data_IF_596894682796
#
_entry.id   IF_596894682796
#
_cell.length_a   1.000
_cell.length_b   1.000
_cell.length_c   1.000
_cell.angle_alpha   90.00
_cell.angle_beta   90.00
_cell.angle_gamma   90.00
#
_symmetry.space_group_name_H-M   'P 1'
#
loop_
_entity.id
_entity.type
_entity.pdbx_description
1 polymer ?
#
# COMPACT_ATOMS: atom_id res chain seq x y z
N UNK A 1 -77.84 -53.75 -29.88
CA UNK A 1 -76.66 -53.63 -30.15
C UNK A 1 -76.43 -51.94 -29.65
N UNK A 2 -75.87 -52.30 -28.18
CA UNK A 2 -75.36 -50.73 -27.82
C UNK A 2 -73.86 -50.59 -27.53
N UNK A 3 -73.18 -49.95 -28.44
CA UNK A 3 -71.23 -49.94 -27.94
C UNK A 3 -71.33 -49.10 -27.15
N UNK A 4 -70.66 -49.40 -25.54
CA UNK A 4 -70.15 -48.67 -24.85
C UNK A 4 -68.83 -47.82 -25.23
N UNK A 5 -68.37 -47.04 -25.10
CA UNK A 5 -67.31 -46.25 -25.11
C UNK A 5 -66.79 -45.47 -23.88
N UNK A 6 -65.67 -46.97 -23.42
CA UNK A 6 -64.98 -46.29 -22.39
C UNK A 6 -63.96 -45.11 -22.71
N UNK A 7 -64.24 -43.79 -21.82
CA UNK A 7 -63.37 -42.99 -21.38
C UNK A 7 -62.06 -43.07 -20.51
N UNK A 8 -60.44 -43.05 -21.06
CA UNK A 8 -59.49 -43.29 -20.28
C UNK A 8 -59.71 -41.42 -19.89
N UNK A 9 -59.30 -41.49 -18.79
CA UNK A 9 -58.78 -39.87 -18.11
C UNK A 9 -57.42 -40.25 -17.74
N UNK A 10 -56.29 -39.62 -18.64
CA UNK A 10 -54.92 -39.61 -18.18
C UNK A 10 -55.03 -38.67 -17.11
N UNK A 11 -54.31 -38.83 -16.13
CA UNK A 11 -54.21 -37.12 -15.39
C UNK A 11 -52.67 -36.93 -15.15
N UNK A 12 -52.35 -36.23 -15.86
CA UNK A 12 -51.39 -35.03 -15.98
C UNK A 12 -50.79 -34.71 -14.41
N UNK A 13 -50.08 -35.72 -13.96
CA UNK A 13 -48.92 -34.70 -12.63
C UNK A 13 -48.30 -33.69 -13.24
N UNK A 14 -48.52 -32.48 -13.24
CA UNK A 14 -47.39 -31.44 -13.59
C UNK A 14 -46.59 -31.68 -12.41
N UNK A 15 -45.50 -32.17 -12.40
CA UNK A 15 -44.35 -31.74 -11.62
C UNK A 15 -43.97 -30.31 -11.67
N UNK A 16 -44.01 -29.12 -11.09
CA UNK A 16 -43.84 -27.65 -10.65
C UNK A 16 -42.51 -28.49 -10.52
N UNK A 17 -41.28 -28.51 -10.71
CA UNK A 17 -40.27 -28.07 -10.52
C UNK A 17 -40.18 -26.60 -10.10
N UNK A 18 -39.81 -26.51 -8.55
CA UNK A 18 -39.49 -24.99 -8.16
C UNK A 18 -38.22 -25.10 -8.45
N UNK A 19 -37.46 -24.46 -9.94
CA UNK A 19 -36.49 -23.34 -9.67
C UNK A 19 -36.37 -22.34 -9.15
N UNK A 20 -35.18 -22.91 -7.57
CA UNK A 20 -34.54 -21.92 -6.96
C UNK A 20 -34.21 -20.88 -7.38
N UNK A 21 -34.47 -20.18 -7.58
CA UNK A 21 -34.02 -18.94 -7.72
C UNK A 21 -32.64 -18.57 -6.74
N UNK A 22 -31.44 -18.75 -7.68
CA UNK A 22 -30.23 -18.53 -6.58
C UNK A 22 -31.10 -16.50 -6.49
N UNK A 23 -31.03 -16.34 -5.38
CA UNK A 23 -30.72 -14.68 -4.95
C UNK A 23 -30.10 -14.34 -5.01
N UNK A 24 -29.96 -13.85 -6.40
CA UNK A 24 -28.32 -13.07 -7.02
C UNK A 24 -28.09 -11.60 -5.71
N UNK A 25 -28.00 -11.55 -5.20
CA UNK A 25 -27.39 -10.68 -4.24
C UNK A 25 -26.71 -9.81 -5.19
N UNK A 26 -27.18 -8.53 -5.53
CA UNK A 26 -26.65 -7.05 -6.12
C UNK A 26 -25.32 -6.80 -5.43
N UNK A 27 -24.46 -6.94 -6.49
CA UNK A 27 -22.92 -6.91 -6.44
C UNK A 27 -22.74 -4.72 -5.41
N UNK A 28 -22.42 -5.15 -3.91
CA UNK A 28 -22.28 -3.95 -3.11
C UNK A 28 -21.11 -3.03 -3.70
N UNK A 29 -21.36 -1.99 -4.22
CA UNK A 29 -20.69 -0.96 -4.47
C UNK A 29 -20.13 -0.18 -3.44
N UNK A 30 -18.62 -0.51 -3.90
CA UNK A 30 -17.45 0.41 -2.81
C UNK A 30 -17.08 0.84 -3.41
N UNK A 31 -15.87 2.41 -2.63
CA UNK A 31 -15.57 3.39 -2.96
C UNK A 31 -14.29 3.42 -2.44
N UNK A 32 -12.99 3.28 -3.07
CA UNK A 32 -11.67 3.23 -2.28
C UNK A 32 -10.68 3.90 -2.71
N UNK A 33 -9.96 4.78 -2.04
CA UNK A 33 -8.60 5.31 -2.81
C UNK A 33 -7.54 4.78 -2.26
N UNK A 34 -6.67 4.83 -3.24
CA UNK A 34 -5.21 4.77 -3.06
C UNK A 34 -3.91 5.51 -3.73
N UNK A 35 -2.76 6.06 -2.91
CA UNK A 35 -1.53 6.61 -3.11
C UNK A 35 -1.13 7.11 -4.52
N UNK A 36 -0.99 5.58 -5.29
CA UNK A 36 -0.34 5.57 -6.34
C UNK A 36 -0.65 4.49 -6.89
N UNK A 37 -0.45 4.47 -8.44
CA UNK A 37 -0.78 3.02 -8.95
C UNK A 37 0.90 2.93 -9.00
N UNK A 38 1.28 1.62 -8.18
CA UNK A 38 2.77 1.08 -7.69
C UNK A 38 2.38 -0.38 -7.05
N UNK A 39 3.29 -0.66 -7.21
CA UNK A 39 3.46 -2.19 -6.54
C UNK A 39 3.08 -2.62 -5.43
N UNK A 40 3.18 -1.26 -4.48
CA UNK A 40 3.15 -1.35 -3.56
C UNK A 40 1.29 -1.52 -2.95
N UNK A 41 0.64 -0.97 -4.28
CA UNK A 41 -1.38 -1.20 -4.31
C UNK A 41 -0.96 -2.75 -4.76
N UNK A 42 -0.04 -3.81 -4.74
CA UNK A 42 -0.06 -5.43 -5.34
C UNK A 42 -1.26 -5.97 -4.59
N UNK A 43 -1.40 -5.73 -3.75
CA UNK A 43 -3.03 -6.58 -2.86
C UNK A 43 -4.14 -6.63 -3.74
N UNK A 44 -4.60 -5.20 -3.86
CA UNK A 44 -5.62 -4.04 -4.64
C UNK A 44 -5.65 -4.70 -6.24
N UNK A 45 -4.62 -4.86 -6.68
CA UNK A 45 -4.60 -4.86 -8.09
C UNK A 45 -4.46 -6.35 -8.40
N UNK A 46 -4.18 -7.79 -7.68
CA UNK A 46 -4.12 -9.15 -8.16
C UNK A 46 -5.46 -9.18 -7.62
N UNK A 47 -6.50 -8.60 -6.86
CA UNK A 47 -7.13 -8.58 -6.22
C UNK A 47 -8.33 -8.61 -7.55
N UNK A 48 -8.19 -7.45 -8.10
CA UNK A 48 -9.25 -7.00 -9.24
C UNK A 48 -9.05 -8.12 -9.98
N UNK A 49 -7.80 -8.12 -10.78
CA UNK A 49 -7.24 -8.74 -12.00
C UNK A 49 -7.41 -10.48 -12.20
N UNK A 50 -7.89 -10.80 -10.49
CA UNK A 50 -8.35 -12.25 -10.57
C UNK A 50 -9.21 -12.45 -10.05
N UNK A 51 -10.62 -11.07 -10.19
CA UNK A 51 -11.68 -11.35 -9.92
C UNK A 51 -12.30 -11.52 -8.41
N UNK A 52 -11.42 -11.38 -7.41
CA UNK A 52 -11.64 -12.13 -6.16
C UNK A 52 -12.59 -10.70 -5.10
N UNK A 53 -13.12 -9.40 -6.21
CA UNK A 53 -13.83 -8.44 -5.31
C UNK A 53 -15.49 -9.39 -6.01
N UNK A 54 -15.28 -9.86 -7.14
CA UNK A 54 -16.67 -10.43 -7.87
C UNK A 54 -16.98 -11.89 -7.21
N UNK A 55 -16.18 -12.41 -6.35
CA UNK A 55 -16.61 -13.76 -6.01
C UNK A 55 -16.80 -13.53 -4.86
N UNK A 56 -16.65 -11.79 -3.78
CA UNK A 56 -17.14 -11.76 -2.59
C UNK A 56 -18.65 -10.70 -2.98
N UNK A 57 -18.85 -10.20 -4.16
CA UNK A 57 -20.14 -9.79 -4.58
C UNK A 57 -19.65 -8.20 -4.16
N UNK A 58 -18.48 -7.64 -4.52
CA UNK A 58 -17.95 -6.23 -4.58
C UNK A 58 -17.50 -5.66 -5.77
N UNK A 59 -18.41 -4.64 -5.76
CA UNK A 59 -18.29 -3.72 -7.33
C UNK A 59 -17.20 -2.69 -6.64
N UNK A 60 -15.92 -2.73 -7.20
CA UNK A 60 -14.85 -1.97 -6.38
C UNK A 60 -14.58 -0.64 -7.14
N UNK A 61 -14.75 0.31 -7.09
CA UNK A 61 -14.14 1.56 -7.40
C UNK A 61 -12.90 2.11 -6.47
N UNK A 62 -11.71 2.54 -7.33
CA UNK A 62 -10.56 2.88 -7.35
C UNK A 62 -9.93 3.98 -7.18
N UNK A 63 -10.18 5.18 -7.01
CA UNK A 63 -9.64 6.15 -7.22
C UNK A 63 -7.95 6.63 -6.65
N UNK A 64 -6.65 6.79 -7.34
CA UNK A 64 -5.58 6.83 -7.31
C UNK A 64 -5.59 8.58 -6.74
N UNK A 65 -4.90 9.49 -5.93
CA UNK A 65 -5.32 10.74 -5.05
C UNK A 65 -3.76 10.90 -5.45
N UNK A 66 -2.76 10.31 -5.92
CA UNK A 66 -1.27 10.51 -6.46
C UNK A 66 -0.57 11.30 -4.71
N UNK A 67 -0.78 10.84 -3.77
CA UNK A 67 -0.40 10.53 -1.99
C UNK A 67 -1.09 10.42 -1.36
N UNK A 68 -0.37 10.60 0.00
CA UNK A 68 -1.36 9.31 1.26
C UNK A 68 -2.65 10.60 1.82
N UNK A 69 -2.35 11.78 1.88
CA UNK A 69 -2.75 12.88 2.50
C UNK A 69 -3.96 12.96 1.79
N UNK A 70 -4.00 13.08 0.71
CA UNK A 70 -5.19 12.96 -0.05
C UNK A 70 -6.58 12.22 0.17
N UNK A 71 -6.19 11.23 0.14
CA UNK A 71 -6.90 10.05 0.84
C UNK A 71 -7.31 9.70 2.07
N UNK A 72 -6.66 9.76 2.91
CA UNK A 72 -7.33 10.35 4.31
C UNK A 72 -7.81 11.73 4.16
N UNK A 73 -7.99 12.30 3.68
CA UNK A 73 -9.00 13.35 3.91
C UNK A 73 -10.75 13.12 2.98
N UNK A 74 -10.20 12.54 1.74
CA UNK A 74 -10.85 11.73 1.64
C UNK A 74 -11.96 10.82 1.66
N UNK A 75 -11.14 9.91 3.00
CA UNK A 75 -12.27 9.41 4.26
C UNK A 75 -12.62 9.89 5.14
N UNK A 76 -12.07 10.69 5.39
CA UNK A 76 -12.64 11.32 7.21
C UNK A 76 -13.66 12.32 6.10
N UNK A 77 -13.98 12.60 5.11
CA UNK A 77 -15.16 13.63 4.51
C UNK A 77 -16.15 12.84 4.38
N UNK A 78 -15.98 11.39 3.73
CA UNK A 78 -17.14 10.42 3.71
C UNK A 78 -17.52 9.87 2.16
N UNK A 79 -16.33 11.07 1.38
CA UNK A 79 -16.37 10.77 -0.11
C UNK A 79 -15.97 9.22 -0.51
N UNK A 80 -15.44 8.60 0.12
CA UNK A 80 -14.95 7.06 -0.40
C UNK A 80 -15.37 6.44 1.30
N UNK A 81 -15.45 4.82 0.84
CA UNK A 81 -16.01 3.60 2.27
C UNK A 81 -14.32 3.36 2.78
N UNK A 82 -13.66 3.55 1.88
CA UNK A 82 -11.70 2.68 2.70
C UNK A 82 -10.72 3.48 1.53
N UNK A 83 -9.73 3.64 2.66
CA UNK A 83 -8.46 3.57 1.75
C UNK A 83 -7.42 2.72 2.24
N UNK A 84 -6.63 2.48 0.91
CA UNK A 84 -5.54 1.71 1.23
C UNK A 84 -4.24 2.34 1.01
N UNK A 85 -3.46 2.61 2.33
CA UNK A 85 -2.52 3.95 2.54
C UNK A 85 -1.41 3.41 3.19
N UNK A 86 -0.62 4.26 3.44
CA UNK A 86 0.38 3.82 5.01
C UNK A 86 -0.06 4.24 6.47
N UNK A 87 -0.02 3.40 7.08
CA UNK A 87 -0.63 4.21 8.59
C UNK A 87 -0.11 5.28 8.95
N UNK A 88 0.91 5.56 8.76
CA UNK A 88 1.08 6.90 9.45
C UNK A 88 0.23 8.15 9.59
N UNK A 89 -0.44 7.85 8.26
CA UNK A 89 -1.37 8.70 7.83
C UNK A 89 -2.63 8.90 9.04
N UNK A 90 -2.78 7.31 9.55
CA UNK A 90 -3.85 7.51 10.79
C UNK A 90 -3.52 7.65 12.12
N UNK A 91 -2.23 7.80 12.22
CA UNK A 91 -1.61 8.35 13.55
C UNK A 91 -1.62 9.52 13.34
N UNK A 92 -1.16 10.69 12.58
CA UNK A 92 -1.23 11.66 12.28
C UNK A 92 -2.55 12.36 12.05
N UNK A 93 -3.49 11.92 12.05
CA UNK A 93 -5.13 11.84 11.80
C UNK A 93 -5.78 11.93 12.93
N UNK A 94 -5.14 10.81 14.13
CA UNK A 94 -5.73 10.81 15.45
C UNK A 94 -5.21 11.83 16.31
N UNK A 95 -3.70 12.25 16.09
CA UNK A 95 -3.23 13.40 16.66
C UNK A 95 -4.20 15.07 16.48
N UNK A 96 -4.61 14.73 15.32
CA UNK A 96 -5.86 15.85 14.92
C UNK A 96 -7.46 15.67 15.15
N UNK A 97 -7.15 14.70 16.28
CA UNK A 97 -8.91 14.66 16.45
C UNK A 97 -9.80 13.43 15.50
N UNK A 98 -9.12 13.35 14.57
CA UNK A 98 -9.75 12.62 13.46
C UNK A 98 -9.58 11.15 13.63
N UNK A 99 -10.80 9.96 13.96
CA UNK A 99 -10.65 9.06 14.21
C UNK A 99 -10.79 8.12 12.91
N UNK A 100 -9.89 7.45 12.94
CA UNK A 100 -9.72 6.08 11.72
C UNK A 100 -9.00 4.98 12.28
N UNK A 101 -9.52 3.88 11.83
CA UNK A 101 -9.06 2.49 12.08
C UNK A 101 -8.38 1.61 10.94
N UNK A 102 -7.28 1.31 11.38
CA UNK A 102 -6.65 0.26 10.16
C UNK A 102 -7.49 -1.14 10.46
N UNK A 103 -7.84 -2.10 9.94
CA UNK A 103 -8.76 -3.21 9.88
C UNK A 103 -8.08 -4.30 9.54
N UNK A 104 -6.70 -3.93 8.33
CA UNK A 104 -6.15 -4.98 8.07
C UNK A 104 -4.46 -4.42 7.75
N UNK A 105 -3.66 -5.09 7.43
CA UNK A 105 -1.94 -4.66 7.27
C UNK A 105 -2.10 -5.44 5.39
N UNK A 106 -1.73 -4.80 4.63
CA UNK A 106 -1.58 -5.22 3.64
C UNK A 106 -0.17 -5.63 3.18
N UNK A 107 0.49 -4.59 3.59
CA UNK A 107 2.50 -4.53 3.64
C UNK A 107 2.56 -4.37 5.34
N UNK A 108 3.68 -4.83 5.67
CA UNK A 108 4.27 -4.91 7.25
C UNK A 108 5.50 -4.46 6.96
N UNK A 109 6.35 -3.92 6.14
CA UNK A 109 7.68 -3.90 6.15
C UNK A 109 8.26 -2.59 5.25
N UNK A 110 8.57 -2.14 5.66
CA UNK A 110 9.33 -0.95 4.88
C UNK A 110 10.05 -1.37 3.94
N UNK A 111 9.73 -0.87 2.66
CA UNK A 111 10.73 -1.06 0.97
C UNK A 111 11.00 -0.07 0.66
N UNK A 112 10.48 1.75 1.02
CA UNK A 112 11.16 2.55 0.59
C UNK A 112 12.50 2.69 0.70
N UNK A 113 13.11 2.65 -0.95
CA UNK A 113 14.54 3.00 -0.75
C UNK A 113 14.62 4.21 -1.33
N UNK A 114 16.14 4.33 -1.22
CA UNK A 114 16.64 5.72 -1.46
C UNK A 114 17.95 5.31 -2.33
N UNK A 115 17.73 6.38 -3.41
CA UNK A 115 18.49 6.27 -4.24
C UNK A 115 19.88 7.83 -4.19
N UNK A 116 20.73 7.68 -4.47
CA UNK A 116 21.99 9.13 -5.20
C UNK A 116 22.04 8.96 -5.96
N UNK A 117 22.37 10.15 -6.64
CA UNK A 117 23.24 10.53 -7.50
C UNK A 117 24.53 10.31 -8.20
N UNK A 118 24.87 9.68 -9.00
CA UNK A 118 26.41 9.24 -8.70
C UNK A 118 27.95 10.22 -9.02
N UNK A 119 27.68 11.35 -9.09
CA UNK A 119 28.17 12.56 -8.74
C UNK A 119 28.15 12.75 -7.62
N UNK A 120 27.34 13.13 -7.09
CA UNK A 120 26.67 13.23 -5.16
C UNK A 120 27.12 12.43 -4.44
N UNK A 121 27.26 10.68 -5.05
CA UNK A 121 27.57 9.37 -4.02
C UNK A 121 29.58 9.84 -4.29
N UNK A 122 30.33 10.22 -5.24
CA UNK A 122 31.34 10.31 -5.47
C UNK A 122 31.90 11.08 -4.87
N UNK A 123 31.05 12.40 -4.88
CA UNK A 123 31.56 13.93 -4.06
C UNK A 123 31.62 13.52 -2.53
N UNK A 124 30.75 12.86 -2.28
CA UNK A 124 30.45 12.42 -0.69
C UNK A 124 31.45 10.75 -0.05
N UNK A 125 31.93 10.22 -1.31
CA UNK A 125 32.69 8.86 -1.25
C UNK A 125 31.92 8.00 -0.57
N UNK A 126 30.54 7.74 -1.08
CA UNK A 126 29.93 6.74 -1.01
C UNK A 126 29.81 5.67 -1.78
N UNK A 127 29.29 4.45 -1.40
CA UNK A 127 29.51 3.45 -2.09
C UNK A 127 28.06 2.89 -1.14
N UNK A 128 27.47 1.60 -2.43
CA UNK A 128 26.44 0.83 -1.81
C UNK A 128 27.04 -0.02 -0.92
N UNK A 129 27.75 -0.27 -0.62
CA UNK A 129 28.82 -1.20 0.59
C UNK A 129 29.24 0.02 1.90
N UNK A 130 29.00 1.04 1.90
CA UNK A 130 29.24 2.05 2.76
C UNK A 130 28.35 1.61 4.18
N UNK A 131 28.84 1.80 5.07
CA UNK A 131 27.68 1.69 6.67
C UNK A 131 26.58 2.38 6.31
N UNK A 132 25.93 2.13 6.97
CA UNK A 132 24.70 2.95 7.45
C UNK A 132 24.58 4.12 7.95
N UNK A 133 25.35 4.13 8.93
CA UNK A 133 25.59 5.64 10.25
C UNK A 133 26.24 6.37 8.94
N UNK A 134 27.65 5.88 7.87
CA UNK A 134 28.21 6.94 7.01
C UNK A 134 27.49 7.73 6.33
N UNK A 135 26.77 6.60 5.13
CA UNK A 135 25.58 7.01 4.58
C UNK A 135 24.19 8.01 5.13
N UNK A 136 24.39 8.05 6.07
CA UNK A 136 23.21 8.76 6.64
C UNK A 136 24.09 9.94 6.87
N UNK A 137 25.41 10.73 7.70
CA UNK A 137 26.77 11.50 7.55
C UNK A 137 26.57 12.30 6.47
N UNK A 138 26.58 11.36 5.08
CA UNK A 138 26.45 11.61 4.27
C UNK A 138 25.77 13.11 3.55
N UNK A 139 24.65 12.91 4.10
CA UNK A 139 23.28 13.82 3.27
C UNK A 139 23.99 15.10 3.66
N UNK A 140 24.45 15.29 4.82
CA UNK A 140 24.64 16.96 5.20
C UNK A 140 25.09 17.71 3.53
N UNK A 141 24.24 19.03 3.25
CA UNK A 141 24.53 19.88 2.50
C UNK A 141 24.16 19.11 1.17
N UNK A 142 23.22 18.11 1.16
CA UNK A 142 22.53 17.58 -0.01
C UNK A 142 21.05 17.83 -0.13
N UNK A 143 20.42 17.93 -1.23
CA UNK A 143 19.04 18.29 -1.30
C UNK A 143 18.90 16.79 -1.75
N UNK A 144 17.16 16.41 -0.66
CA UNK A 144 16.53 15.29 -0.97
C UNK A 144 15.24 15.51 -1.34
N UNK A 145 15.01 14.71 -2.60
CA UNK A 145 13.51 15.02 -3.36
C UNK A 145 12.91 13.93 -2.19
N UNK A 146 11.77 14.27 -2.08
CA UNK A 146 10.60 13.05 -1.89
C UNK A 146 9.20 13.65 -2.85
N UNK A 147 8.38 12.39 -2.67
CA UNK A 147 7.51 12.63 -3.11
C UNK A 147 6.45 14.10 -3.16
N UNK A 148 5.67 14.25 -1.81
CA UNK A 148 4.67 15.15 -1.75
C UNK A 148 5.50 15.56 -0.06
N UNK A 149 5.07 16.99 0.21
CA UNK A 149 4.79 17.32 1.74
C UNK A 149 4.08 16.75 2.40
N UNK A 150 4.15 16.21 3.54
CA UNK A 150 3.12 15.23 4.42
C UNK A 150 3.30 14.10 3.77
N UNK A 151 3.62 13.74 2.51
CA UNK A 151 3.86 11.73 2.31
C UNK A 151 4.92 11.15 3.48
N UNK A 152 4.91 9.82 3.18
CA UNK A 152 5.75 8.87 4.30
C UNK A 152 7.10 9.17 3.49
N UNK A 153 7.40 9.48 2.65
CA UNK A 153 8.65 9.81 2.05
C UNK A 153 9.30 11.25 2.71
N UNK A 154 8.43 12.21 2.91
CA UNK A 154 8.89 13.39 3.53
C UNK A 154 9.13 12.83 5.55
N UNK A 155 8.09 12.17 5.74
CA UNK A 155 8.34 11.67 7.12
C UNK A 155 9.98 11.22 7.48
N UNK A 156 9.88 10.07 6.60
CA UNK A 156 11.15 9.20 6.65
C UNK A 156 12.55 10.19 5.98
N UNK A 157 12.42 11.08 5.50
CA UNK A 157 13.54 11.90 5.18
C UNK A 157 13.61 12.75 6.51
N UNK A 158 12.76 13.51 6.53
CA UNK A 158 12.94 14.55 8.54
C UNK A 158 13.65 13.40 9.37
N UNK A 159 13.14 11.78 9.39
CA UNK A 159 13.65 11.12 10.64
C UNK A 159 15.04 10.91 10.66
N UNK A 160 15.37 10.57 9.04
CA UNK A 160 16.54 9.83 9.10
C UNK A 160 17.78 10.98 9.00
N UNK A 161 17.38 12.22 8.87
CA UNK A 161 18.32 13.09 8.89
C UNK A 161 18.64 14.11 10.26
N UNK A 162 17.28 13.87 11.40
CA UNK A 162 17.72 13.39 12.64
C UNK A 162 18.27 12.73 13.08
N UNK A 163 18.27 11.91 12.68
CA UNK A 163 19.09 10.36 13.24
C UNK A 163 20.46 10.41 13.23
N UNK A 164 20.90 11.05 12.08
CA UNK A 164 22.08 11.92 11.59
C UNK A 164 22.93 12.77 12.21
N UNK A 165 21.75 13.56 13.40
CA UNK A 165 22.08 14.50 14.19
C UNK A 165 22.55 15.84 13.13
N UNK A 166 21.32 16.27 12.30
CA UNK A 166 20.94 16.74 11.50
C UNK A 166 19.89 18.06 12.11
N UNK A 167 19.82 19.18 11.65
CA UNK A 167 18.27 19.58 10.77
C UNK A 167 17.58 19.59 9.66
N UNK A 168 16.48 19.26 9.86
CA UNK A 168 15.91 18.79 8.35
C UNK A 168 15.55 20.08 7.97
N UNK A 169 15.77 21.17 8.47
CA UNK A 169 15.09 22.51 7.60
C UNK A 169 16.51 23.28 7.45
N UNK A 170 17.38 23.12 8.03
CA UNK A 170 19.21 23.68 8.11
C UNK A 170 20.37 23.20 7.32
N UNK A 171 20.51 21.37 7.75
CA UNK A 171 21.53 21.39 7.40
C UNK A 171 21.36 20.26 5.81
N UNK A 172 20.37 20.18 5.37
CA UNK A 172 19.76 19.33 4.10
C UNK A 172 18.07 20.14 3.80
N UNK A 173 18.61 20.19 2.32
CA UNK A 173 17.61 20.95 1.54
C UNK A 173 16.35 19.69 0.97
N UNK A 174 15.33 19.87 1.73
CA UNK A 174 14.01 18.39 1.47
C UNK A 174 12.98 19.51 0.32
N UNK A 175 13.28 18.39 -0.51
CA UNK A 175 12.10 19.60 -2.04
C UNK A 175 10.85 18.23 -2.35
N UNK A 176 9.31 18.61 -2.77
CA UNK A 176 8.64 18.14 -3.24
C UNK A 176 9.33 17.82 -4.70
N UNK A 177 9.17 16.00 -5.26
CA UNK A 177 9.47 15.84 -6.52
C UNK A 177 8.70 15.49 -7.45
N UNK A 178 7.74 14.47 -6.74
CA UNK A 178 6.28 13.98 -7.32
C UNK A 178 6.97 12.53 -7.38
N UNK A 179 6.49 11.82 -7.75
CA UNK A 179 6.45 10.61 -8.07
C UNK A 179 6.45 9.85 -10.08
N UNK A 180 7.05 8.96 -9.66
CA UNK A 180 7.46 8.12 -10.95
C UNK A 180 8.32 8.93 -12.16
N UNK A 181 7.93 9.26 -13.18
CA UNK A 181 8.20 9.80 -14.48
C UNK A 181 8.92 11.61 -14.33
N UNK A 182 7.93 12.18 -12.80
CA UNK A 182 8.82 13.48 -12.46
C UNK A 182 9.79 13.35 -11.57
N UNK A 183 10.06 12.35 -10.16
CA UNK A 183 10.96 12.03 -9.22
C UNK A 183 12.56 11.12 -10.40
N UNK A 184 11.84 10.86 -11.17
CA UNK A 184 13.31 10.18 -12.42
C UNK A 184 13.89 11.34 -12.76
N UNK A 185 13.07 12.33 -13.41
CA UNK A 185 13.83 13.17 -14.27
C UNK A 185 14.45 14.13 -13.12
N UNK A 186 13.50 14.43 -12.22
CA UNK A 186 14.50 15.25 -10.84
C UNK A 186 16.16 14.70 -10.50
N UNK A 187 16.27 13.60 -10.46
CA UNK A 187 17.51 12.64 -9.60
C UNK A 187 18.18 12.86 -11.04
N UNK A 188 18.11 11.91 -12.38
CA UNK A 188 18.64 12.48 -13.70
C UNK A 188 19.42 13.41 -14.16
N UNK A 189 18.45 14.51 -13.74
CA UNK A 189 19.20 16.02 -14.00
C UNK A 189 19.82 16.93 -12.74
N UNK A 190 20.04 16.22 -11.62
CA UNK A 190 20.41 16.64 -10.41
C UNK A 190 19.74 17.69 -10.74
N UNK A 191 18.64 17.97 -10.02
CA UNK A 191 18.15 18.63 -9.11
C UNK A 191 17.88 18.46 -7.72
N UNK A 192 17.81 17.21 -7.35
CA UNK A 192 18.40 16.66 -6.22
C UNK A 192 19.63 15.77 -6.14
N UNK A 193 19.95 15.58 -4.92
CA UNK A 193 21.50 14.75 -5.27
C UNK A 193 20.65 13.62 -4.64
N UNK A 194 19.38 13.18 -4.13
CA UNK A 194 19.01 11.97 -3.41
C UNK A 194 17.74 11.88 -3.43
N UNK A 195 16.85 11.05 -3.80
CA UNK A 195 15.25 11.16 -3.68
C UNK A 195 14.82 9.78 -3.30
N UNK A 196 13.67 9.53 -2.57
CA UNK A 196 13.09 8.26 -2.04
C UNK A 196 11.72 7.83 -2.75
N UNK A 197 11.22 6.28 -3.02
CA UNK A 197 10.22 6.09 -3.09
C UNK A 197 10.02 4.56 -3.02
N UNK A 198 9.08 4.32 -3.63
CA UNK A 198 8.24 2.90 -3.52
C UNK A 198 9.39 2.51 -4.75
N UNK A 199 9.94 0.89 -5.24
CA UNK A 199 10.27 0.26 -6.21
C UNK A 199 9.00 0.61 -7.27
N UNK A 200 9.65 0.40 -8.35
CA UNK A 200 11.20 -0.08 -8.95
C UNK A 200 11.54 1.17 -9.29
N UNK A 201 11.07 2.69 -8.82
CA UNK A 201 11.55 4.07 -9.32
C UNK A 201 12.90 3.75 -8.88
N UNK A 202 13.62 3.81 -7.90
CA UNK A 202 14.77 3.67 -7.47
C UNK A 202 15.88 2.80 -8.41
N UNK A 203 15.08 1.41 -8.48
CA UNK A 203 15.59 0.67 -9.59
C UNK A 203 16.34 0.92 -10.79
N UNK A 204 14.99 1.53 -11.49
CA UNK A 204 15.07 2.44 -12.57
C UNK A 204 15.60 3.45 -13.33
N UNK A 205 16.06 4.21 -12.21
CA UNK A 205 17.64 4.96 -11.61
C UNK A 205 19.03 4.20 -12.02
N UNK A 206 18.81 3.38 -11.15
CA UNK A 206 20.11 2.45 -11.39
C UNK A 206 19.84 2.25 -12.37
N UNK A 207 19.18 1.29 -12.93
CA UNK A 207 19.36 0.66 -14.18
C UNK A 207 19.49 1.78 -15.71
N UNK A 208 19.63 2.95 -15.53
CA UNK A 208 19.82 3.91 -16.40
C UNK A 208 21.13 4.44 -15.97
N UNK A 209 21.75 4.01 -15.01
CA UNK A 209 23.08 4.34 -15.07
C UNK A 209 23.65 5.37 -14.11
N UNK A 210 22.56 6.36 -14.24
CA UNK A 210 22.73 7.84 -13.13
C UNK A 210 22.72 7.40 -11.91
N UNK A 211 22.21 6.60 -11.30
CA UNK A 211 22.10 6.42 -9.39
C UNK A 211 23.26 5.28 -9.10
N UNK A 212 23.06 5.40 -7.83
CA UNK A 212 23.42 4.00 -7.14
C UNK A 212 22.20 3.69 -5.91
N UNK A 213 22.20 2.39 -5.51
CA UNK A 213 21.26 2.89 -3.95
C UNK A 213 21.83 2.99 -2.63
N UNK A 214 21.24 3.75 -2.41
CA UNK A 214 22.13 4.68 -1.20
C UNK A 214 21.68 3.62 0.17
N UNK A 215 20.00 3.62 0.40
CA UNK A 215 19.77 2.67 1.47
C UNK A 215 18.61 1.99 0.89
N UNK A 216 18.81 0.73 0.96
CA UNK A 216 17.91 -0.53 -0.02
C UNK A 216 16.87 -1.07 1.80
N UNK A 217 15.62 -0.36 2.11
CA UNK A 217 15.10 -0.66 2.89
C UNK A 217 14.55 -1.82 2.79
N UNK A 218 13.82 -2.20 1.51
CA UNK A 218 13.29 -3.57 1.19
C UNK A 218 14.12 -4.45 0.90
N UNK A 219 15.55 -4.72 1.20
CA UNK A 219 16.17 -5.50 1.96
C UNK A 219 16.55 -5.60 3.11
N UNK A 220 16.02 -4.76 4.20
CA UNK A 220 16.26 -4.60 5.66
C UNK A 220 17.80 -4.16 6.31
N UNK A 221 17.85 -2.76 4.80
CA UNK A 221 19.35 -2.38 5.12
C UNK A 221 19.27 -1.81 6.69
N UNK A 222 18.10 -1.29 6.97
CA UNK A 222 17.50 -0.22 8.28
C UNK A 222 16.85 -1.03 9.00
N UNK A 223 17.57 -1.91 10.30
CA UNK A 223 16.53 -3.04 10.98
C UNK A 223 15.68 -2.11 12.27
N UNK A 224 16.07 -1.57 11.83
CA UNK A 224 15.37 -0.49 13.17
C UNK A 224 13.79 0.28 13.11
N UNK A 225 14.04 -0.17 11.48
CA UNK A 225 12.12 0.68 10.95
C UNK A 225 11.90 -0.34 10.27
N UNK A 226 12.50 -1.97 9.87
CA UNK A 226 11.75 -3.03 9.12
C UNK A 226 10.74 -3.15 8.86
N UNK A 227 9.86 -3.01 10.47
CA UNK A 227 8.38 -3.53 10.72
C UNK A 227 8.18 -2.43 11.15
N UNK A 228 7.02 -1.57 9.34
CA UNK A 228 6.49 -0.39 9.59
C UNK A 228 5.24 -0.84 9.41
N UNK A 229 4.05 0.65 9.27
CA UNK A 229 3.07 0.33 9.12
C UNK A 229 2.85 0.63 7.55
N UNK A 230 3.33 -0.12 6.72
CA UNK A 230 3.40 0.41 5.17
C UNK A 230 1.69 0.12 4.71
N UNK A 231 1.13 -0.26 3.85
CA UNK A 231 -0.35 -0.18 2.89
C UNK A 231 -1.22 -1.11 4.17
N UNK A 232 -2.16 -0.37 4.48
CA UNK A 232 -2.78 -0.44 5.57
C UNK A 232 -4.97 -0.54 4.68
N UNK A 233 -5.73 -0.69 5.07
CA UNK A 233 -7.24 -1.26 4.51
C UNK A 233 -7.32 -0.35 5.76
N UNK A 234 -8.21 1.18 5.35
CA UNK A 234 -8.28 1.77 6.76
C UNK A 234 -10.06 2.15 6.17
N UNK A 235 -10.59 2.55 7.72
CA UNK A 235 -11.95 2.81 7.64
C UNK A 235 -12.47 4.18 8.58
N UNK A 236 -13.49 4.45 8.18
CA UNK A 236 -14.06 5.39 9.75
C UNK A 236 -14.74 4.63 10.26
N UNK A 237 -14.80 4.75 12.17
CA UNK A 237 -15.51 3.74 12.93
C UNK A 237 -16.85 4.03 12.58
N UNK A 238 -17.48 4.99 11.95
CA UNK A 238 -18.99 4.54 12.05
C UNK A 238 -19.21 3.71 10.44
N UNK A 239 -18.09 3.39 9.62
CA UNK A 239 -18.21 2.21 8.93
C UNK A 239 -17.77 0.78 9.57
N UNK A 240 -17.44 1.21 10.20
CA UNK A 240 -16.67 -0.48 11.12
C UNK A 240 -18.05 -0.83 12.24
N UNK A 241 -18.65 0.19 12.89
CA UNK A 241 -19.67 -0.16 13.18
C UNK A 241 -21.43 -0.39 12.83
N UNK A 242 -20.93 -0.05 11.56
CA UNK A 242 -22.17 -0.07 10.83
C UNK A 242 -22.89 -1.36 9.34
N UNK A 243 -21.10 -0.64 9.15
CA UNK A 243 -20.94 -2.27 7.47
C UNK A 243 -19.40 -3.14 7.98
N UNK A 244 -19.81 -4.00 9.30
CA UNK A 244 -19.38 -4.88 8.82
C UNK A 244 -18.55 -6.24 8.25
N UNK A 245 -19.64 -6.53 7.50
CA UNK A 245 -20.07 -7.75 6.36
C UNK A 245 -19.32 -7.14 5.14
N UNK A 246 -19.17 -5.88 4.50
CA UNK A 246 -18.38 -5.14 3.86
C UNK A 246 -16.72 -5.27 4.52
N UNK A 247 -16.96 -5.13 5.41
CA UNK A 247 -15.12 -4.77 5.64
C UNK A 247 -14.83 -6.37 6.00
N UNK A 248 -15.45 -7.26 6.91
CA UNK A 248 -14.63 -8.48 6.24
C UNK A 248 -14.72 -9.19 5.03
N UNK A 249 -15.62 -9.28 3.96
CA UNK A 249 -15.34 -9.12 2.55
C UNK A 249 -13.66 -8.50 2.05
N UNK A 250 -14.29 -7.26 2.60
CA UNK A 250 -12.61 -6.36 2.09
C UNK A 250 -11.47 -7.38 2.07
N UNK A 251 -11.36 -7.61 3.78
CA UNK A 251 -10.36 -8.39 3.86
C UNK A 251 -10.05 -9.31 3.47
N UNK A 252 -11.10 -10.16 3.53
CA UNK A 252 -10.90 -11.67 3.00
C UNK A 252 -10.05 -11.43 1.65
N UNK A 253 -10.62 -10.72 0.47
CA UNK A 253 -10.23 -10.44 -0.68
C UNK A 253 -8.89 -9.85 -0.67
N UNK A 254 -8.45 -9.27 0.23
CA UNK A 254 -6.80 -8.63 -0.06
C UNK A 254 -5.65 -9.56 0.75
N UNK A 255 -6.48 -10.29 1.87
CA UNK A 255 -6.13 -11.73 2.72
C UNK A 255 -5.47 -12.69 1.71
N UNK A 256 -7.27 -12.90 0.55
CA UNK A 256 -6.22 -14.09 -0.39
C UNK A 256 -5.46 -13.75 -1.45
N UNK A 257 -5.62 -12.59 -1.83
CA UNK A 257 -4.32 -11.78 -2.62
C UNK A 257 -2.98 -11.98 -2.17
N UNK A 258 -2.68 -11.78 -1.07
CA UNK A 258 -1.30 -11.78 -0.32
C UNK A 258 -0.83 -13.37 -0.34
N UNK A 259 -1.89 -13.91 0.17
CA UNK A 259 -1.50 -15.28 0.03
C UNK A 259 -1.48 -16.11 -1.25
N UNK A 260 -1.57 -16.05 -2.27
CA UNK A 260 -1.54 -16.35 -3.12
C UNK A 260 -0.14 -15.52 -3.80
N UNK A 261 0.11 -14.40 -3.38
CA UNK A 261 0.81 -13.94 -3.88
C UNK A 261 2.75 -14.27 -3.24
N UNK A 262 2.24 -14.75 -2.47
CA UNK A 262 3.00 -15.44 -1.37
C UNK A 262 3.71 -17.24 -1.61
N UNK A 263 2.60 -17.50 -2.64
CA UNK A 263 2.90 -18.87 -2.86
C UNK A 263 3.14 -18.72 -4.28
N UNK A 264 3.34 -18.17 -4.59
CA UNK A 264 3.06 -17.91 -6.45
C UNK A 264 4.73 -17.72 -6.72
N UNK A 265 5.47 -17.69 -7.75
CA UNK A 265 6.50 -17.29 -8.20
C UNK A 265 6.38 -15.59 -8.46
N UNK A 266 7.52 -14.68 -8.08
CA UNK A 266 7.27 -13.58 -8.48
C UNK A 266 6.93 -13.06 -10.22
N UNK A 267 7.12 -13.83 -11.08
CA UNK A 267 7.16 -14.35 -12.26
C UNK A 267 5.80 -14.23 -12.95
N UNK A 268 5.31 -15.59 -11.61
CA UNK A 268 3.47 -15.31 -12.38
C UNK A 268 2.49 -14.26 -11.34
N UNK A 269 3.22 -13.72 -10.40
CA UNK A 269 2.82 -12.09 -9.93
C UNK A 269 2.94 -11.14 -10.72
N UNK A 270 4.02 -10.85 -11.21
CA UNK A 270 3.95 -9.94 -12.47
C UNK A 270 3.19 -10.41 -13.50
N UNK A 271 2.98 -11.27 -14.22
CA UNK A 271 2.06 -11.54 -14.91
C UNK A 271 0.91 -10.71 -14.38
N UNK A 272 0.35 -11.94 -13.48
CA UNK A 272 -1.10 -11.14 -12.85
C UNK A 272 -1.16 -9.92 -12.56
N UNK A 273 -0.14 -9.07 -12.70
CA UNK A 273 -0.21 -7.57 -12.22
C UNK A 273 -0.23 -6.77 -13.63
N UNK A 274 -0.22 -7.06 -15.02
CA UNK A 274 0.18 -6.81 -16.34
C UNK A 274 -1.20 -6.06 -16.39
N UNK A 275 -2.67 -5.97 -16.55
CA UNK A 275 -3.65 -5.18 -16.74
C UNK A 275 -3.37 -4.10 -16.42
N UNK A 276 -3.17 -4.33 -15.18
CA UNK A 276 -2.92 -2.92 -13.90
C UNK A 276 -1.97 -1.77 -14.43
N UNK A 277 -0.85 -2.15 -14.41
CA UNK A 277 0.39 -1.60 -14.84
C UNK A 277 1.00 -1.41 -15.84
N UNK A 278 0.25 -2.07 -17.11
CA UNK A 278 0.11 -2.05 -18.27
C UNK A 278 1.55 -1.11 -18.65
N UNK A 279 2.04 0.40 -18.34
CA UNK A 279 2.86 0.94 -18.73
C UNK A 279 4.29 0.70 -18.08
N UNK A 280 4.09 -0.13 -17.05
CA UNK A 280 5.18 -0.81 -16.91
C UNK A 280 6.18 -1.50 -17.06
N UNK A 281 7.82 -1.18 -17.98
CA UNK A 281 8.17 -2.05 -18.91
C UNK A 281 8.01 -3.56 -17.50
N UNK A 282 8.25 -5.16 -18.23
CA UNK A 282 8.08 -6.20 -18.07
C UNK A 282 9.26 -6.45 -16.96
N UNK A 283 10.91 -5.64 -17.25
CA UNK A 283 11.73 -5.92 -16.11
C UNK A 283 11.80 -5.47 -14.75
N UNK A 284 11.06 -4.11 -15.01
CA UNK A 284 10.49 -3.31 -14.05
C UNK A 284 9.63 -3.74 -13.19
N UNK A 285 8.45 -4.36 -13.95
CA UNK A 285 7.34 -4.94 -13.47
C UNK A 285 7.60 -6.34 -12.26
N UNK A 286 8.71 -6.91 -13.27
CA UNK A 286 9.10 -7.92 -12.45
C UNK A 286 10.28 -7.64 -10.94
N UNK A 287 11.32 -6.68 -11.19
CA UNK A 287 12.37 -6.18 -10.09
C UNK A 287 11.37 -5.91 -8.81
N UNK A 288 10.28 -4.84 -9.52
CA UNK A 288 9.39 -4.23 -8.25
C UNK A 288 8.48 -5.60 -7.57
N UNK A 289 8.15 -6.27 -8.18
CA UNK A 289 7.59 -7.89 -7.52
C UNK A 289 8.11 -8.26 -6.84
N UNK A 290 9.55 -8.70 -6.60
CA UNK A 290 10.67 -9.19 -6.15
C UNK A 290 10.89 -8.24 -4.66
N UNK A 291 10.76 -6.60 -5.00
CA UNK A 291 11.14 -5.80 -4.14
C UNK A 291 10.01 -5.80 -2.40
N UNK A 292 8.89 -5.61 -3.86
CA UNK A 292 7.76 -5.55 -2.60
C UNK A 292 6.98 -7.21 -1.96
N UNK A 293 7.15 -8.50 -2.54
CA UNK A 293 6.27 -9.30 -1.67
C UNK A 293 7.20 -10.10 -0.56
N UNK A 294 8.37 -9.55 -0.17
CA UNK A 294 8.79 -9.99 1.12
C UNK A 294 7.95 -9.22 2.12
N UNK A 295 7.20 -8.10 1.73
CA UNK A 295 6.49 -6.88 2.56
C UNK A 295 5.20 -7.55 3.01
N UNK A 296 4.85 -8.20 1.92
CA UNK A 296 3.28 -8.95 2.23
C UNK A 296 2.76 -9.46 3.64
N UNK A 297 2.24 -8.64 3.84
CA UNK A 297 1.39 -9.60 5.22
C UNK A 297 0.78 -11.12 5.11
N UNK A 298 1.00 -12.11 5.29
CA UNK A 298 -0.01 -12.83 4.94
C UNK A 298 -1.25 -13.27 5.59
N UNK A 299 -1.20 -12.91 7.09
CA UNK A 299 -2.77 -13.18 7.76
C UNK A 299 -3.59 -11.83 7.74
N UNK A 300 -3.07 -10.67 7.50
CA UNK A 300 -3.69 -9.18 7.37
C UNK A 300 -3.05 -8.76 9.04
N UNK A 301 -2.60 -9.01 9.97
CA UNK A 301 -2.52 -8.73 11.40
C UNK A 301 -1.53 -7.34 11.54
N UNK A 302 -2.29 -6.57 12.00
CA UNK A 302 -1.62 -5.06 12.34
C UNK A 302 -1.02 -5.31 13.95
N UNK A 303 0.59 -5.72 13.75
CA UNK A 303 1.31 -5.47 15.13
C UNK A 303 1.47 -4.45 16.13
N UNK A 304 1.59 -4.50 17.60
CA UNK A 304 1.72 -3.39 18.57
C UNK A 304 3.55 -2.95 17.95
N UNK A 305 4.24 -3.41 17.88
CA UNK A 305 5.51 -3.07 17.46
C UNK A 305 5.39 -2.29 16.08
N UNK A 306 4.77 -2.76 14.99
CA UNK A 306 4.37 -2.03 13.59
C UNK A 306 4.18 0.02 14.28
N UNK A 307 3.11 -0.68 15.10
CA UNK A 307 2.29 1.06 15.35
C UNK A 307 3.87 1.64 16.12
N UNK A 308 4.17 0.88 17.16
CA UNK A 308 5.42 1.96 18.19
C UNK A 308 6.56 2.36 17.09
N UNK A 309 6.66 1.29 16.38
CA UNK A 309 8.21 1.75 15.22
C UNK A 309 7.21 3.05 14.74
N UNK A 310 6.40 2.91 14.00
CA UNK A 310 6.13 3.92 13.31
C UNK A 310 5.58 5.53 13.76
N UNK A 311 5.24 5.11 15.44
CA UNK A 311 4.84 6.44 15.92
C UNK A 311 6.88 6.97 16.81
N UNK A 312 7.89 6.19 16.69
CA UNK A 312 9.02 6.34 16.73
C UNK A 312 9.48 7.37 15.76
N UNK A 313 9.54 6.61 14.87
CA UNK A 313 9.94 7.18 13.39
C UNK A 313 9.24 9.19 13.29
N UNK A 314 7.71 9.09 13.27
CA UNK A 314 7.20 10.39 13.05
C UNK A 314 7.66 11.25 14.40
N UNK A 315 7.38 10.68 15.64
CA UNK A 315 8.30 11.56 16.55
C UNK A 315 9.54 11.98 17.08
N UNK A 316 10.28 11.18 16.21
CA UNK A 316 11.90 11.54 15.79
C UNK A 316 12.15 12.70 14.99
N UNK A 317 11.25 12.31 13.72
CA UNK A 317 10.94 13.29 12.67
C UNK A 317 10.37 14.48 12.98
N UNK A 318 10.08 14.83 14.46
CA UNK A 318 9.29 16.00 14.56
C UNK A 318 7.91 16.55 14.81
N UNK A 319 7.29 15.35 13.84
CA UNK A 319 5.95 15.67 13.77
C UNK A 319 4.84 14.82 14.54
N UNK A 320 4.67 13.90 14.80
CA UNK A 320 4.40 13.58 16.23
C UNK A 320 4.45 14.19 17.46
N UNK A 321 3.40 14.65 18.05
CA UNK A 321 3.90 15.58 19.48
C UNK A 321 2.58 14.24 20.56
N UNK A 322 2.28 13.82 20.33
CA UNK A 322 1.20 12.42 21.42
C UNK A 322 0.69 11.46 20.35
N UNK A 323 1.26 10.28 21.33
CA UNK A 323 1.30 8.86 20.64
C UNK A 323 -0.32 8.72 20.76
N UNK A 324 -0.82 7.80 20.05
CA UNK A 324 -2.22 6.99 19.96
C UNK A 324 -2.12 5.58 20.60
N UNK A 325 -2.85 5.50 21.41
CA UNK A 325 -3.24 3.94 22.27
C UNK A 325 -3.37 2.61 20.49
N UNK A 326 -2.92 1.40 20.91
CA UNK A 326 -2.47 0.59 19.73
C UNK A 326 -4.58 0.60 19.48
N UNK A 327 -5.22 0.07 20.48
CA UNK A 327 -6.51 0.11 20.11
C UNK A 327 -7.46 1.02 19.84
N UNK A 328 -6.60 2.71 19.57
CA UNK A 328 -7.79 3.20 18.79
C UNK A 328 -7.27 3.72 17.51
N UNK A 329 -6.33 3.27 17.21
CA UNK A 329 -5.62 2.27 15.72
C UNK A 329 -5.78 1.58 15.08
N UNK A 330 -5.86 0.53 15.71
CA UNK A 330 -6.04 -0.97 14.98
C UNK A 330 -7.60 -1.25 15.07
N UNK A 331 -8.27 -2.25 14.64
CA UNK A 331 -8.71 -3.44 14.79
C UNK A 331 -8.34 -4.79 14.29
N UNK A 332 -8.26 -5.74 14.97
CA UNK A 332 -7.76 -6.94 13.75
C UNK A 332 -8.90 -8.06 14.31
N UNK A 333 -10.05 -7.46 14.41
CA UNK A 333 -11.78 -8.53 15.09
C UNK A 333 -11.66 -8.79 13.32
N UNK A 334 -11.81 -8.29 12.30
CA UNK A 334 -12.30 -8.44 10.66
C UNK A 334 -11.34 -9.30 9.89
N UNK A 335 -10.12 -9.79 10.87
CA UNK A 335 -9.44 -10.51 10.33
C UNK A 335 -10.32 -12.07 9.87
N UNK A 336 -9.51 -13.23 9.22
CA UNK A 336 -10.16 -14.26 8.70
C UNK A 336 -9.11 -14.62 10.12
N UNK A 337 -10.33 -15.70 10.69
CA UNK A 337 -9.98 -17.00 11.52
C UNK A 337 -9.34 -18.22 10.90
#
# INVERSE_FOLDING_TARGET
MKRLIAMVFVTFIGLCGETQQASGQTPKKVKMTIPVIAHSMLPVFLAQNRGYFADEKIELDVTSTNGGGPDIRALIAGDVDFSFTTGDNVILAHQEGKKLLMVMSGLNKLFINWAIHKESAKSKSITESTPLAEKLKALKGLTVGVTNPGALTAHLAAFVIRRAGFNPQQDVQIVPIGSGPTWIAALENRKVDVALTAPPTPETAIARGYAIMLINNAKGEDPSIAEFLMENLIVRPETAAKDQDTIRRMVRVLTRANQWALKSTPEQVADALKPSMAAIAPDLLLSGVKSVLPALSADGRTSERSVQITQDVLEQAGILKKRAPFGELVSNDFLVK
#
